data_IF_087800612179
#
_entry.id   IF_087800612179
#
_cell.length_a   1.000
_cell.length_b   1.000
_cell.length_c   1.000
_cell.angle_alpha   90.00
_cell.angle_beta   90.00
_cell.angle_gamma   90.00
#
_symmetry.space_group_name_H-M   'P 1'
#
loop_
_entity.id
_entity.type
_entity.pdbx_description
1 polymer ?
#
# COMPACT_ATOMS: atom_id res chain seq x y z
N UNK A 1 -13.95 -9.72 -26.16
CA UNK A 1 -13.80 -11.49 -26.33
C UNK A 1 -11.95 -11.74 -25.52
N UNK A 2 -11.55 -10.99 -25.98
CA UNK A 2 -10.38 -11.22 -25.27
C UNK A 2 -9.97 -10.71 -23.82
N UNK A 3 -10.71 -9.59 -23.93
CA UNK A 3 -11.00 -8.89 -22.12
C UNK A 3 -11.93 -9.56 -21.88
N UNK A 4 -13.00 -10.19 -22.03
CA UNK A 4 -13.24 -11.25 -20.96
C UNK A 4 -13.19 -12.55 -20.86
N UNK A 5 -11.63 -12.69 -21.51
CA UNK A 5 -10.96 -14.15 -21.17
C UNK A 5 -9.68 -13.98 -20.90
N UNK A 6 -9.29 -12.43 -21.00
CA UNK A 6 -8.25 -12.68 -19.30
C UNK A 6 -9.14 -12.31 -18.18
N UNK A 7 -10.29 -11.80 -17.90
CA UNK A 7 -10.70 -11.57 -16.93
C UNK A 7 -11.25 -12.95 -16.16
N UNK A 8 -11.70 -13.94 -17.55
CA UNK A 8 -11.87 -14.62 -16.61
C UNK A 8 -11.01 -16.18 -16.22
N UNK A 9 -10.39 -15.82 -17.05
CA UNK A 9 -8.83 -16.56 -16.33
C UNK A 9 -8.34 -15.88 -15.17
N UNK A 10 -7.76 -14.66 -15.17
CA UNK A 10 -7.20 -13.79 -13.73
C UNK A 10 -8.54 -13.92 -12.72
N UNK A 11 -9.41 -14.05 -12.88
CA UNK A 11 -10.94 -13.96 -11.41
C UNK A 11 -10.60 -16.09 -11.51
N UNK A 12 -10.73 -17.00 -12.21
CA UNK A 12 -10.33 -18.00 -12.34
C UNK A 12 -8.87 -18.36 -10.99
N UNK A 13 -7.61 -18.02 -11.81
CA UNK A 13 -6.47 -18.06 -10.88
C UNK A 13 -6.83 -17.53 -9.53
N UNK A 14 -7.59 -16.41 -9.38
CA UNK A 14 -7.09 -15.60 -8.24
C UNK A 14 -8.07 -16.69 -7.18
N UNK A 15 -8.87 -16.82 -7.25
CA UNK A 15 -10.48 -18.18 -6.54
C UNK A 15 -9.35 -19.35 -6.45
N UNK A 16 -8.66 -19.90 -7.03
CA UNK A 16 -8.05 -20.92 -7.15
C UNK A 16 -6.83 -20.64 -5.60
N UNK A 17 -5.94 -19.10 -6.13
CA UNK A 17 -4.93 -18.74 -5.32
C UNK A 17 -5.54 -18.67 -3.70
N UNK A 18 -7.03 -17.87 -3.74
CA UNK A 18 -7.69 -17.64 -2.38
C UNK A 18 -7.75 -19.43 -1.74
N UNK A 19 -8.46 -20.31 -2.42
CA UNK A 19 -9.29 -21.73 -1.95
C UNK A 19 -7.53 -22.34 -1.43
N UNK A 20 -6.41 -22.43 -2.27
CA UNK A 20 -5.18 -22.96 -2.19
C UNK A 20 -4.59 -22.55 -0.59
N UNK A 21 -5.01 -20.70 -0.27
CA UNK A 21 -4.69 -20.36 0.77
C UNK A 21 -5.07 -20.55 1.82
N UNK A 22 -6.69 -20.72 1.86
CA UNK A 22 -7.32 -21.10 2.91
C UNK A 22 -7.30 -22.85 3.00
N UNK A 23 -6.74 -23.59 2.18
CA UNK A 23 -6.48 -25.23 2.95
C UNK A 23 -5.40 -24.90 3.30
N UNK A 24 -4.39 -24.20 2.76
CA UNK A 24 -2.71 -24.60 3.38
C UNK A 24 -3.18 -23.61 4.68
N UNK A 25 -4.35 -22.63 4.95
CA UNK A 25 -3.29 -21.93 6.07
C UNK A 25 -4.59 -21.94 7.05
N UNK A 26 -5.80 -22.51 6.81
CA UNK A 26 -7.33 -22.76 7.32
C UNK A 26 -7.99 -24.06 7.36
N UNK A 27 -7.32 -25.42 7.45
CA UNK A 27 -7.41 -26.40 6.78
C UNK A 27 -9.39 -27.01 7.32
N UNK A 28 -9.08 -26.26 8.49
CA UNK A 28 -10.65 -27.04 8.93
C UNK A 28 -11.71 -26.03 9.23
N UNK A 29 -11.66 -24.68 7.92
CA UNK A 29 -12.71 -24.37 7.72
C UNK A 29 -13.57 -25.16 6.89
N UNK A 30 -13.29 -25.39 5.97
CA UNK A 30 -13.72 -26.44 4.66
C UNK A 30 -14.49 -27.85 5.69
N UNK A 31 -13.61 -28.18 6.74
CA UNK A 31 -14.10 -29.46 7.57
C UNK A 31 -15.25 -28.73 8.26
N UNK A 32 -15.14 -28.20 8.93
CA UNK A 32 -16.30 -27.61 9.81
C UNK A 32 -17.42 -27.20 8.82
N UNK A 33 -17.53 -26.64 7.91
CA UNK A 33 -18.59 -26.29 7.07
C UNK A 33 -19.16 -28.06 6.36
N UNK A 34 -18.47 -28.96 6.66
CA UNK A 34 -19.14 -30.44 5.88
C UNK A 34 -18.83 -30.82 6.95
N UNK A 35 -19.58 -31.09 8.74
CA UNK A 35 -19.51 -31.48 9.61
C UNK A 35 -20.31 -33.15 9.49
N UNK A 36 -19.90 -34.00 9.68
CA UNK A 36 -20.32 -35.66 9.81
C UNK A 36 -21.85 -35.10 10.42
N UNK A 37 -22.99 -36.23 10.07
CA UNK A 37 -24.17 -36.12 10.11
C UNK A 37 -24.18 -36.42 11.91
N UNK A 38 -23.43 -37.00 12.69
CA UNK A 38 -23.35 -37.57 13.87
C UNK A 38 -23.27 -36.40 14.68
N UNK A 39 -22.52 -35.28 14.29
CA UNK A 39 -22.10 -34.17 15.01
C UNK A 39 -23.59 -33.16 15.08
N UNK A 40 -24.05 -33.05 14.54
CA UNK A 40 -25.07 -32.39 13.96
C UNK A 40 -27.18 -32.55 14.27
N UNK A 41 -27.44 -34.42 14.31
CA UNK A 41 -28.37 -34.95 14.39
C UNK A 41 -29.18 -34.42 16.00
N UNK A 42 -30.02 -34.27 15.75
CA UNK A 42 -31.50 -33.67 17.10
C UNK A 42 -30.88 -35.23 17.94
N UNK A 43 -30.52 -35.90 17.35
CA UNK A 43 -30.22 -37.23 18.83
C UNK A 43 -28.61 -37.42 19.16
N UNK A 44 -28.04 -36.77 18.83
CA UNK A 44 -26.91 -36.87 19.14
C UNK A 44 -26.78 -36.56 20.76
N UNK A 45 -25.79 -37.40 21.42
CA UNK A 45 -25.15 -37.72 22.56
C UNK A 45 -25.02 -36.28 23.14
N UNK A 46 -25.68 -35.59 24.20
CA UNK A 46 -25.20 -34.27 24.71
C UNK A 46 -23.34 -34.54 25.25
N UNK A 47 -22.46 -35.53 25.03
CA UNK A 47 -21.11 -35.62 25.17
C UNK A 47 -20.57 -35.36 24.06
N UNK A 48 -21.10 -35.81 22.73
CA UNK A 48 -20.39 -35.37 21.74
C UNK A 48 -20.87 -34.31 21.06
N UNK A 49 -22.02 -33.58 21.31
CA UNK A 49 -22.53 -32.15 20.81
C UNK A 49 -21.58 -31.20 21.84
N UNK A 50 -21.28 -31.45 23.04
CA UNK A 50 -20.56 -30.35 23.99
C UNK A 50 -19.54 -30.53 23.48
N UNK A 51 -18.50 -31.62 23.12
CA UNK A 51 -16.97 -31.79 22.68
C UNK A 51 -16.74 -31.16 21.39
N UNK A 52 -18.03 -31.25 20.60
CA UNK A 52 -18.07 -30.91 19.57
C UNK A 52 -18.34 -29.02 19.16
N UNK A 53 -18.83 -28.37 20.05
CA UNK A 53 -18.96 -27.61 20.34
C UNK A 53 -17.52 -26.46 20.77
N UNK A 54 -17.25 -27.44 21.65
CA UNK A 54 -15.82 -26.94 22.15
C UNK A 54 -14.79 -27.11 21.76
N UNK A 55 -14.56 -28.01 20.53
CA UNK A 55 -13.54 -27.93 19.16
C UNK A 55 -13.94 -26.60 18.04
N UNK A 56 -15.37 -25.98 17.50
CA UNK A 56 -15.82 -25.29 17.10
C UNK A 56 -15.54 -24.00 17.54
N UNK A 57 -15.27 -23.44 19.14
CA UNK A 57 -14.98 -22.39 19.61
C UNK A 57 -13.21 -22.18 19.73
N UNK A 58 -12.42 -23.29 19.69
CA UNK A 58 -11.02 -23.62 19.45
C UNK A 58 -10.89 -23.16 18.40
N UNK A 59 -11.12 -23.28 17.39
CA UNK A 59 -11.10 -23.02 15.73
C UNK A 59 -11.20 -21.97 15.06
N UNK A 60 -11.19 -20.45 15.25
CA UNK A 60 -11.70 -19.38 14.52
C UNK A 60 -11.39 -19.51 13.16
N UNK A 61 -12.10 -18.43 12.96
CA UNK A 61 -12.36 -18.11 11.35
C UNK A 61 -10.82 -17.26 10.72
N UNK A 62 -10.64 -16.39 11.65
CA UNK A 62 -9.94 -15.27 11.13
C UNK A 62 -8.70 -15.15 12.18
N UNK A 63 -7.79 -16.38 12.14
CA UNK A 63 -6.48 -16.46 13.51
C UNK A 63 -5.60 -15.30 12.90
N UNK A 64 -4.42 -14.76 13.53
CA UNK A 64 -3.38 -14.09 13.51
C UNK A 64 -2.26 -15.00 12.94
N UNK A 65 -1.49 -15.39 11.77
CA UNK A 65 -0.28 -16.01 11.63
C UNK A 65 0.22 -16.45 12.66
N UNK A 66 0.68 -15.41 14.08
CA UNK A 66 1.48 -15.82 14.94
C UNK A 66 0.98 -16.38 15.99
N UNK A 67 -0.78 -16.59 16.37
CA UNK A 67 -1.49 -17.35 16.43
C UNK A 67 -1.70 -18.71 16.27
N UNK A 68 -1.74 -18.97 14.99
CA UNK A 68 -1.26 -20.29 14.66
C UNK A 68 -0.95 -21.49 15.09
N UNK A 69 0.07 -21.36 15.73
CA UNK A 69 0.46 -22.93 16.26
C UNK A 69 -0.35 -22.83 17.59
N UNK A 70 -0.62 -21.70 18.55
CA UNK A 70 -1.36 -22.01 19.43
C UNK A 70 -2.82 -22.56 19.15
N UNK A 71 -3.26 -21.91 18.40
CA UNK A 71 -4.60 -22.52 17.91
C UNK A 71 -4.06 -23.90 17.59
N UNK A 72 -3.71 -24.40 16.51
CA UNK A 72 -3.61 -25.82 16.31
C UNK A 72 -3.21 -26.76 17.93
N UNK A 73 -2.89 -26.08 18.59
CA UNK A 73 -2.34 -27.15 19.86
C UNK A 73 -3.87 -27.52 20.54
N UNK A 74 -4.26 -26.07 20.57
CA UNK A 74 -6.00 -26.18 21.37
C UNK A 74 -6.76 -26.78 20.29
N UNK A 75 -6.69 -26.84 18.97
CA UNK A 75 -7.36 -27.77 17.87
C UNK A 75 -7.67 -29.15 18.34
N UNK A 76 -5.97 -29.32 18.83
CA UNK A 76 -6.00 -31.07 18.85
C UNK A 76 -6.30 -31.49 20.48
N UNK A 77 -6.15 -30.63 21.18
CA UNK A 77 -6.40 -30.59 22.68
C UNK A 77 -7.93 -31.11 22.66
N UNK A 78 -8.64 -30.55 22.08
CA UNK A 78 -10.24 -30.32 21.77
C UNK A 78 -11.22 -31.64 20.75
N UNK A 79 -10.04 -31.76 19.66
CA UNK A 79 -10.24 -33.51 19.08
C UNK A 79 -10.03 -34.55 19.78
N UNK A 80 -9.95 -34.46 20.87
CA UNK A 80 -8.87 -35.93 21.70
C UNK A 80 -10.51 -36.55 21.97
N UNK A 81 -11.19 -35.76 23.23
CA UNK A 81 -12.31 -36.13 23.51
C UNK A 81 -13.45 -36.23 22.92
N UNK A 82 -13.47 -35.45 21.64
CA UNK A 82 -14.40 -36.13 20.50
C UNK A 82 -13.90 -37.44 19.90
N UNK A 83 -12.97 -37.49 19.36
CA UNK A 83 -12.72 -39.13 19.10
C UNK A 83 -12.70 -40.04 20.69
N UNK A 84 -12.59 -40.09 21.74
CA UNK A 84 -13.17 -40.73 22.32
C UNK A 84 -14.56 -41.45 22.68
N UNK A 85 -14.75 -40.30 22.08
CA UNK A 85 -16.60 -40.63 22.07
C UNK A 85 -17.34 -41.24 20.80
N UNK A 86 -16.70 -41.47 20.05
CA UNK A 86 -17.04 -42.36 18.32
C UNK A 86 -16.66 -43.48 18.80
N UNK A 87 -16.93 -44.59 20.08
CA UNK A 87 -17.13 -46.01 19.51
C UNK A 87 -18.35 -46.21 19.24
N UNK A 88 -18.29 -47.59 18.89
CA UNK A 88 -19.28 -48.14 17.37
C UNK A 88 -20.30 -48.08 18.26
N UNK A 89 -20.81 -47.84 19.16
CA UNK A 89 -22.36 -47.96 20.22
C UNK A 89 -23.01 -46.32 19.82
N UNK A 90 -21.89 -45.45 19.85
CA UNK A 90 -22.26 -44.20 19.29
C UNK A 90 -23.37 -43.46 18.44
N UNK A 91 -23.59 -44.23 17.35
CA UNK A 91 -24.59 -44.17 16.25
C UNK A 91 -24.60 -45.38 15.17
N UNK A 92 -25.57 -45.10 14.62
CA UNK A 92 -25.29 -45.95 12.88
C UNK A 92 -23.57 -46.11 12.17
N UNK A 93 -22.86 -47.33 12.09
CA UNK A 93 -21.40 -47.56 11.80
C UNK A 93 -20.93 -46.25 10.35
N UNK A 94 -21.88 -46.61 9.78
CA UNK A 94 -21.51 -45.12 8.78
C UNK A 94 -21.25 -44.19 9.01
N UNK A 95 -22.03 -43.83 10.07
CA UNK A 95 -22.14 -41.72 10.40
C UNK A 95 -20.63 -42.10 11.74
N UNK A 96 -20.69 -43.08 12.01
CA UNK A 96 -19.38 -43.20 12.76
C UNK A 96 -18.21 -43.38 12.43
N UNK A 97 -18.11 -44.28 11.04
CA UNK A 97 -16.94 -44.55 10.37
C UNK A 97 -16.85 -43.47 9.67
N UNK A 98 -17.73 -42.27 9.59
CA UNK A 98 -17.30 -41.15 8.45
C UNK A 98 -17.09 -39.77 9.26
N UNK A 99 -17.68 -40.02 10.92
CA UNK A 99 -16.65 -38.88 11.92
C UNK A 99 -15.55 -39.09 12.17
N UNK A 100 -15.03 -40.53 12.08
CA UNK A 100 -13.47 -41.15 12.66
C UNK A 100 -12.71 -40.22 11.37
N UNK A 101 -13.18 -40.74 10.49
CA UNK A 101 -12.75 -40.38 8.90
C UNK A 101 -12.22 -38.69 9.06
N UNK A 102 -13.25 -37.80 9.53
CA UNK A 102 -13.22 -36.69 9.54
C UNK A 102 -12.20 -35.85 10.44
N UNK A 103 -12.61 -36.80 12.00
CA UNK A 103 -11.20 -36.45 12.80
C UNK A 103 -10.13 -36.70 12.24
N UNK A 104 -9.96 -37.97 11.79
CA UNK A 104 -8.36 -37.74 11.15
C UNK A 104 -7.93 -37.20 10.22
N UNK A 105 -8.56 -36.55 9.45
CA UNK A 105 -8.44 -35.56 8.40
C UNK A 105 -8.24 -34.15 8.82
N UNK A 106 -8.76 -33.51 9.72
CA UNK A 106 -8.85 -33.01 10.88
C UNK A 106 -7.37 -32.69 11.34
N UNK A 107 -6.80 -33.33 12.03
CA UNK A 107 -5.63 -33.66 12.90
C UNK A 107 -4.64 -33.51 11.93
N UNK A 108 -4.74 -34.26 10.61
CA UNK A 108 -3.68 -34.24 9.51
C UNK A 108 -3.71 -33.12 9.17
N UNK A 109 -4.03 -32.12 9.00
CA UNK A 109 -4.71 -31.04 8.95
C UNK A 109 -4.02 -29.87 9.59
N UNK A 110 -4.35 -29.87 10.69
CA UNK A 110 -3.47 -29.54 12.25
C UNK A 110 -2.36 -29.10 12.24
N UNK A 111 -1.84 -30.46 12.14
CA UNK A 111 -0.40 -31.19 12.12
C UNK A 111 0.13 -30.25 10.68
N UNK A 112 -0.06 -30.22 9.59
CA UNK A 112 0.36 -29.79 8.24
C UNK A 112 0.49 -28.54 8.63
N UNK A 113 -0.37 -27.61 8.89
CA UNK A 113 -0.11 -25.90 9.00
C UNK A 113 0.55 -26.15 10.41
N UNK A 114 0.59 -26.63 11.88
CA UNK A 114 1.25 -26.03 12.36
C UNK A 114 3.17 -26.30 11.76
N UNK A 115 2.88 -26.78 11.11
CA UNK A 115 4.32 -27.01 10.80
C UNK A 115 4.64 -26.04 9.36
N UNK A 116 3.79 -25.79 8.78
CA UNK A 116 4.03 -24.54 7.28
C UNK A 116 3.88 -23.04 8.43
N UNK A 117 3.15 -23.18 9.39
CA UNK A 117 3.14 -21.91 10.07
C UNK A 117 4.22 -21.42 10.79
N UNK A 118 4.70 -22.25 11.38
CA UNK A 118 6.38 -22.16 12.01
C UNK A 118 7.13 -22.46 11.28
N UNK A 119 7.33 -22.72 10.16
CA UNK A 119 8.45 -22.49 9.03
C UNK A 119 7.71 -21.71 8.06
N UNK A 120 7.07 -20.72 7.85
CA UNK A 120 6.86 -19.49 7.66
C UNK A 120 6.86 -18.16 8.57
N UNK A 121 7.02 -18.25 10.02
CA UNK A 121 7.37 -17.71 11.29
C UNK A 121 8.04 -17.20 10.98
N UNK A 122 9.43 -18.53 10.98
CA UNK A 122 11.06 -18.28 10.79
C UNK A 122 11.17 -17.44 9.45
N UNK A 123 10.58 -18.04 8.67
CA UNK A 123 11.09 -17.26 7.36
C UNK A 123 10.75 -15.55 7.44
N UNK A 124 9.86 -15.51 7.80
CA UNK A 124 9.58 -13.49 8.36
C UNK A 124 10.20 -13.29 8.92
N UNK A 125 10.56 -13.80 10.02
CA UNK A 125 11.51 -13.39 11.14
C UNK A 125 12.77 -13.41 10.41
N UNK A 126 13.50 -14.02 9.33
CA UNK A 126 14.70 -14.08 8.80
C UNK A 126 14.27 -12.99 7.86
N UNK A 127 13.42 -12.68 7.55
CA UNK A 127 13.27 -11.14 6.04
C UNK A 127 13.21 -10.37 7.05
N UNK A 128 12.95 -10.19 8.36
CA UNK A 128 12.89 -8.92 9.55
C UNK A 128 14.15 -8.53 9.66
N UNK A 129 14.89 -9.61 9.89
CA UNK A 129 16.34 -9.24 10.91
C UNK A 129 17.09 -8.82 9.38
N UNK A 130 16.86 -9.63 7.68
CA UNK A 130 17.76 -8.90 6.76
C UNK A 130 17.29 -7.55 6.68
N UNK A 131 15.74 -7.27 6.80
CA UNK A 131 15.73 -5.76 6.15
C UNK A 131 15.70 -4.67 7.50
N UNK A 132 16.15 -5.42 8.61
CA UNK A 132 16.81 -4.03 9.59
C UNK A 132 17.94 -4.14 9.17
N UNK A 133 19.10 -5.44 9.20
CA UNK A 133 20.13 -4.90 8.70
C UNK A 133 20.23 -4.65 7.87
N UNK A 134 19.97 -4.22 6.47
CA UNK A 134 20.13 -3.43 5.42
C UNK A 134 19.85 -1.61 5.88
N UNK A 135 18.70 -1.85 6.76
CA UNK A 135 18.50 -0.55 7.00
C UNK A 135 19.57 -0.16 7.35
N UNK A 136 20.06 -0.48 8.39
CA UNK A 136 21.00 -0.07 10.13
C UNK A 136 22.38 0.28 8.38
N UNK A 137 22.44 -0.64 7.63
CA UNK A 137 23.68 -0.20 6.96
C UNK A 137 23.60 0.75 6.07
N UNK A 138 22.60 1.52 5.77
CA UNK A 138 22.64 2.56 5.12
C UNK A 138 22.93 3.63 5.59
N UNK A 139 24.14 4.08 5.54
CA UNK A 139 24.46 5.90 6.22
C UNK A 139 24.21 6.85 5.02
N UNK A 140 22.80 7.31 5.94
CA UNK A 140 22.56 8.73 5.26
C UNK A 140 23.37 9.82 5.32
N UNK A 141 24.51 9.83 6.39
CA UNK A 141 25.74 10.65 6.56
C UNK A 141 26.24 11.19 5.45
N UNK A 142 26.45 10.47 4.46
CA UNK A 142 27.49 9.98 3.15
C UNK A 142 26.71 11.26 2.28
N UNK A 143 25.34 11.35 2.50
CA UNK A 143 24.90 12.82 1.52
C UNK A 143 24.91 13.75 2.10
N UNK A 144 25.36 13.75 3.17
CA UNK A 144 25.05 15.32 4.42
C UNK A 144 26.02 16.32 4.39
N UNK A 145 25.81 17.38 3.59
CA UNK A 145 26.65 18.85 3.79
C UNK A 145 26.61 19.29 5.34
N UNK A 146 28.01 19.08 6.31
CA UNK A 146 27.91 19.40 7.71
C UNK A 146 27.62 20.89 7.61
N UNK A 147 27.97 21.90 6.54
CA UNK A 147 28.07 22.89 6.82
C UNK A 147 26.69 23.65 6.79
N UNK A 148 25.73 23.40 5.49
CA UNK A 148 24.61 23.58 5.06
C UNK A 148 23.36 22.98 5.95
N UNK A 149 23.63 21.76 6.28
CA UNK A 149 23.01 20.98 6.95
C UNK A 149 21.80 20.44 6.65
N UNK A 150 21.95 19.85 5.17
CA UNK A 150 21.06 19.37 4.25
C UNK A 150 21.84 18.39 3.63
N UNK A 151 20.68 17.53 2.76
CA UNK A 151 21.17 16.66 1.88
C UNK A 151 21.59 16.75 0.62
N UNK A 152 23.01 16.55 -0.38
CA UNK A 152 22.77 16.44 -1.49
C UNK A 152 22.18 15.83 -2.24
N UNK A 153 21.98 15.99 -3.30
CA UNK A 153 20.59 15.44 -4.24
C UNK A 153 21.29 14.11 -4.66
N UNK A 154 22.44 13.97 -4.50
CA UNK A 154 23.13 12.55 -4.63
C UNK A 154 24.53 12.61 -4.58
N UNK A 155 25.14 11.73 -5.02
CA UNK A 155 26.57 11.18 -5.97
C UNK A 155 26.80 10.53 -6.93
N UNK A 156 27.65 10.85 -8.15
CA UNK A 156 28.00 10.50 -9.27
C UNK A 156 29.16 9.64 -8.80
N UNK A 157 28.94 8.20 -8.73
CA UNK A 157 30.42 7.22 -8.81
C UNK A 157 31.19 7.26 -9.73
N UNK A 158 30.56 7.93 -11.16
CA UNK A 158 31.51 7.85 -12.37
C UNK A 158 32.98 8.71 -12.28
N UNK A 159 32.15 9.68 -11.47
CA UNK A 159 33.03 11.01 -12.07
C UNK A 159 33.48 11.87 -10.01
N UNK A 160 32.79 10.63 -9.36
CA UNK A 160 33.63 10.78 -8.11
C UNK A 160 33.04 12.28 -7.26
N UNK A 161 31.62 12.84 -7.68
CA UNK A 161 31.58 13.95 -7.09
C UNK A 161 29.91 13.82 -6.58
N UNK A 162 29.84 15.36 -5.64
CA UNK A 162 28.66 15.14 -5.06
C UNK A 162 27.52 15.73 -5.90
N UNK A 163 26.62 15.53 -5.74
CA UNK A 163 25.71 16.80 -6.89
C UNK A 163 25.65 18.28 -5.97
N UNK A 164 25.56 19.32 -7.00
CA UNK A 164 25.73 20.71 -6.42
C UNK A 164 24.56 21.13 -5.74
N UNK A 165 23.14 20.88 -6.17
CA UNK A 165 22.06 21.29 -5.06
C UNK A 165 21.72 20.37 -3.96
N UNK A 166 20.80 20.43 -3.46
CA UNK A 166 20.75 20.18 -2.27
C UNK A 166 18.86 19.79 -2.03
N UNK A 167 18.47 18.74 -1.47
CA UNK A 167 17.32 18.83 -0.92
C UNK A 167 17.11 19.82 0.31
N UNK A 168 16.61 20.79 0.49
CA UNK A 168 16.46 21.63 1.27
C UNK A 168 15.48 22.53 1.57
N UNK A 169 14.29 22.07 1.03
CA UNK A 169 12.86 22.49 0.75
C UNK A 169 12.15 21.59 1.80
N UNK A 170 11.54 22.03 3.22
CA UNK A 170 10.32 21.51 3.86
C UNK A 170 9.63 21.10 3.29
N UNK A 171 8.43 21.76 1.79
CA UNK A 171 7.70 20.84 0.84
C UNK A 171 8.61 20.12 -0.06
N UNK A 172 8.86 18.82 0.39
CA UNK A 172 9.72 17.81 -0.34
C UNK A 172 9.38 16.02 -0.14
N UNK A 173 9.37 15.44 -0.96
CA UNK A 173 9.14 13.86 -1.15
C UNK A 173 10.34 14.09 -0.10
N UNK A 174 11.51 14.50 -0.01
CA UNK A 174 12.94 13.86 0.46
C UNK A 174 12.51 14.20 2.20
N UNK A 175 12.10 14.70 2.43
CA UNK A 175 11.50 14.92 3.53
C UNK A 175 11.74 13.81 4.51
N UNK A 176 10.82 13.06 3.95
CA UNK A 176 10.83 11.46 4.56
C UNK A 176 12.32 10.88 4.61
N UNK A 177 13.29 11.00 3.87
CA UNK A 177 14.69 10.60 4.58
C UNK A 177 14.97 11.46 5.16
N UNK A 178 15.36 12.97 5.64
CA UNK A 178 15.18 13.97 6.59
C UNK A 178 14.75 12.97 7.28
N UNK A 179 13.74 12.65 7.92
CA UNK A 179 13.18 12.60 9.14
C UNK A 179 13.71 11.39 9.74
N UNK A 180 13.60 9.97 8.38
CA UNK A 180 14.44 8.47 9.18
C UNK A 180 15.48 9.03 9.43
N UNK A 181 16.72 9.54 8.47
CA UNK A 181 18.19 9.81 9.20
C UNK A 181 18.14 10.71 10.32
N UNK A 182 17.09 11.31 10.82
CA UNK A 182 17.49 12.11 12.34
C UNK A 182 16.77 10.96 13.38
N UNK A 183 15.69 9.95 12.91
CA UNK A 183 15.40 9.01 13.67
C UNK A 183 16.39 7.53 13.96
N UNK A 184 17.07 7.46 12.71
CA UNK A 184 18.15 6.61 13.02
C UNK A 184 19.60 7.05 13.72
N UNK A 185 19.59 8.41 13.95
CA UNK A 185 20.66 9.10 14.13
C UNK A 185 21.94 9.25 13.40
N UNK A 186 22.19 9.17 12.22
CA UNK A 186 22.51 9.75 11.05
C UNK A 186 23.17 10.94 11.18
N UNK A 187 22.12 11.50 11.27
CA UNK A 187 22.38 12.83 11.19
C UNK A 187 21.77 13.79 12.35
N UNK A 188 21.50 15.19 12.45
CA UNK A 188 21.67 15.96 13.78
C UNK A 188 20.44 16.57 13.39
N UNK A 189 19.22 16.80 14.76
CA UNK A 189 18.12 17.13 14.54
C UNK A 189 18.05 18.75 14.04
N UNK A 190 19.11 19.43 13.86
CA UNK A 190 19.37 20.52 13.45
C UNK A 190 19.05 20.48 11.83
N UNK A 191 19.01 19.52 11.00
CA UNK A 191 19.04 18.89 9.70
C UNK A 191 17.70 19.84 9.76
N UNK A 192 16.57 19.37 10.46
CA UNK A 192 15.05 19.82 9.71
C UNK A 192 14.68 20.95 10.09
N UNK A 193 15.39 21.60 11.16
CA UNK A 193 15.41 23.21 11.40
C UNK A 193 16.07 23.88 10.10
N UNK A 194 16.98 23.54 9.18
CA UNK A 194 17.43 23.66 8.22
C UNK A 194 17.12 23.61 6.91
N UNK A 195 15.56 23.05 6.74
CA UNK A 195 14.89 22.80 5.68
C UNK A 195 14.05 24.30 5.71
N UNK A 196 14.16 24.96 4.49
CA UNK A 196 13.82 26.08 4.04
C UNK A 196 12.26 26.08 4.21
N UNK A 197 11.51 27.22 4.70
CA UNK A 197 9.98 27.15 4.42
C UNK A 197 9.74 28.04 3.30
N UNK A 198 10.00 28.20 2.38
CA UNK A 198 9.44 29.15 1.62
C UNK A 198 7.73 29.37 1.67
N UNK A 199 7.49 30.65 1.74
CA UNK A 199 5.82 30.93 1.88
C UNK A 199 5.25 31.81 0.72
N UNK A 200 4.18 30.78 0.19
CA UNK A 200 3.25 32.22 -0.92
C UNK A 200 2.10 32.34 -0.08
N UNK A 201 0.99 32.71 -0.89
CA UNK A 201 -0.20 33.19 -0.40
C UNK A 201 -1.14 32.72 -1.68
N UNK A 202 -2.18 31.95 -1.59
CA UNK A 202 -3.23 31.29 -2.61
C UNK A 202 -4.45 31.18 -1.91
N UNK A 203 -5.52 31.86 -2.74
CA UNK A 203 -6.77 32.09 -2.58
C UNK A 203 -7.25 32.11 -0.32
N UNK A 204 -6.09 33.52 0.16
CA UNK A 204 -5.90 33.88 1.31
C UNK A 204 -5.26 32.72 2.01
N UNK A 205 -4.63 31.61 2.16
CA UNK A 205 -3.91 30.41 2.35
C UNK A 205 -2.63 30.50 2.57
N UNK A 206 -1.86 30.61 3.50
CA UNK A 206 -0.35 30.23 3.56
C UNK A 206 0.07 29.24 2.91
N UNK A 207 1.22 28.57 1.66
CA UNK A 207 1.43 27.51 1.52
C UNK A 207 2.62 27.36 1.09
N UNK A 208 3.34 26.61 1.57
CA UNK A 208 4.79 26.47 1.19
C UNK A 208 5.06 26.18 0.18
N UNK A 209 6.11 26.71 -0.76
CA UNK A 209 6.28 26.44 -1.73
C UNK A 209 6.97 24.70 -2.03
N UNK A 210 7.30 24.33 -2.96
CA UNK A 210 8.11 22.97 -3.32
C UNK A 210 8.91 23.46 -4.69
N UNK A 211 9.55 22.18 -4.83
CA UNK A 211 11.10 23.26 -6.06
C UNK A 211 10.14 23.11 -7.29
N UNK A 212 9.35 21.92 -7.44
CA UNK A 212 8.37 21.41 -8.81
C UNK A 212 6.89 22.02 -9.01
N UNK A 213 6.54 22.20 -8.07
CA UNK A 213 4.77 22.04 -7.61
C UNK A 213 4.48 20.62 -8.22
N UNK A 214 4.76 19.34 -7.89
CA UNK A 214 4.42 18.34 -8.19
C UNK A 214 3.36 18.21 -7.21
N UNK A 215 2.27 17.23 -7.38
CA UNK A 215 1.83 16.33 -5.88
C UNK A 215 2.37 15.69 -4.99
N UNK A 216 3.10 14.78 -5.51
CA UNK A 216 4.22 14.11 -5.03
C UNK A 216 5.01 14.34 -3.80
N UNK A 217 5.61 16.01 -4.26
CA UNK A 217 6.71 16.40 -3.68
C UNK A 217 5.77 17.02 -2.01
N UNK A 218 4.47 17.01 -2.28
CA UNK A 218 3.88 17.16 -1.14
C UNK A 218 3.14 16.33 -0.26
N UNK A 219 2.53 15.54 -1.08
CA UNK A 219 1.57 14.09 -0.26
C UNK A 219 1.99 13.35 -0.05
N UNK A 220 3.34 12.33 -0.97
CA UNK A 220 4.02 11.14 -0.92
C UNK A 220 4.29 10.96 0.48
N UNK A 221 5.18 11.86 1.31
CA UNK A 221 5.71 11.68 2.86
C UNK A 221 4.49 11.47 3.77
N UNK A 222 2.98 11.64 3.57
CA UNK A 222 1.88 11.91 4.01
C UNK A 222 1.55 10.07 3.81
N UNK A 223 1.89 9.44 2.79
CA UNK A 223 1.63 8.02 3.39
C UNK A 223 2.17 7.16 4.67
N UNK A 224 3.23 7.78 4.78
CA UNK A 224 3.85 6.97 5.91
C UNK A 224 4.14 7.93 7.17
N UNK A 225 3.84 9.47 6.93
CA UNK A 225 4.30 10.46 8.26
C UNK A 225 2.92 11.09 8.92
N UNK A 226 2.31 10.91 9.82
CA UNK A 226 0.77 11.46 10.53
C UNK A 226 1.09 12.80 10.11
N UNK A 227 0.34 13.48 9.46
CA UNK A 227 -0.15 15.07 9.29
C UNK A 227 -0.85 15.51 10.59
N UNK A 228 -0.78 16.69 11.30
CA UNK A 228 -1.49 17.31 12.20
C UNK A 228 -2.07 18.48 12.12
N UNK A 229 -3.71 18.38 12.38
CA UNK A 229 -4.33 19.70 11.75
C UNK A 229 -4.03 21.05 12.36
N UNK A 230 -4.07 21.87 11.59
CA UNK A 230 -3.67 23.07 12.71
C UNK A 230 -2.18 23.62 12.44
N UNK A 231 -1.76 22.54 11.63
CA UNK A 231 0.03 22.65 11.53
C UNK A 231 -0.12 23.28 9.56
N UNK A 232 1.03 24.12 9.81
CA UNK A 232 1.16 24.66 8.48
C UNK A 232 1.44 24.05 7.24
N UNK A 233 1.58 22.46 7.41
CA UNK A 233 1.98 21.43 6.79
C UNK A 233 0.58 21.03 6.01
N UNK A 234 -0.09 21.33 7.18
CA UNK A 234 -1.73 20.47 6.65
C UNK A 234 -2.07 21.31 5.88
N UNK A 235 -2.15 22.78 6.66
CA UNK A 235 -2.73 23.64 5.68
C UNK A 235 -2.13 23.67 4.42
N UNK A 236 -0.81 23.54 4.17
CA UNK A 236 -0.73 23.37 2.51
C UNK A 236 -1.06 22.19 1.53
N UNK A 237 -1.13 21.35 2.30
CA UNK A 237 -1.44 19.66 2.03
C UNK A 237 -3.25 20.56 1.09
N UNK A 238 -3.66 21.08 2.17
CA UNK A 238 -5.39 21.70 1.30
C UNK A 238 -5.49 22.40 0.32
N UNK A 239 -4.12 23.52 0.28
CA UNK A 239 -4.12 24.36 -0.18
C UNK A 239 -3.86 24.32 -1.93
N UNK A 240 -2.90 23.24 -2.01
CA UNK A 240 -2.09 22.49 -2.89
C UNK A 240 -3.51 21.99 -3.39
N UNK A 241 -3.94 21.22 -3.21
CA UNK A 241 -5.35 20.05 -3.35
C UNK A 241 -6.21 21.03 -4.12
N UNK A 242 -6.34 22.17 -3.38
CA UNK A 242 -7.28 23.11 -3.45
C UNK A 242 -7.01 24.16 -4.65
N UNK A 243 -5.81 23.98 -5.03
CA UNK A 243 -5.22 25.06 -6.27
C UNK A 243 -5.25 23.83 -7.59
N UNK A 244 -4.53 22.58 -7.40
CA UNK A 244 -4.50 21.57 -8.27
C UNK A 244 -6.21 21.41 -9.08
N UNK A 245 -7.29 21.49 -8.13
CA UNK A 245 -8.50 21.63 -8.61
C UNK A 245 -9.10 22.21 -9.33
N UNK A 246 -8.99 23.49 -9.17
CA UNK A 246 -8.91 24.99 -10.05
C UNK A 246 -8.32 24.98 -11.06
N UNK A 247 -6.91 24.56 -10.62
CA UNK A 247 -6.30 24.56 -12.23
C UNK A 247 -6.73 23.84 -13.43
N UNK A 248 -6.99 22.52 -13.17
CA UNK A 248 -7.81 21.35 -13.69
C UNK A 248 -8.77 22.17 -14.63
N UNK A 249 -10.09 22.49 -13.16
CA UNK A 249 -10.73 23.18 -14.02
C UNK A 249 -10.64 24.40 -15.04
N UNK A 250 -9.95 25.28 -14.55
CA UNK A 250 -9.36 26.44 -15.39
C UNK A 250 -8.93 26.04 -16.76
N UNK A 251 -8.38 24.72 -17.00
CA UNK A 251 -8.27 24.21 -18.30
C UNK A 251 -8.79 23.59 -19.33
N UNK A 252 -10.16 22.91 -18.49
CA UNK A 252 -11.14 22.29 -18.52
C UNK A 252 -10.62 20.70 -18.95
N UNK A 253 -9.97 20.14 -17.65
CA UNK A 253 -8.89 19.07 -17.92
C UNK A 253 -9.42 18.29 -16.39
N UNK A 254 -9.14 16.82 -16.36
CA UNK A 254 -8.99 16.22 -15.07
C UNK A 254 -7.88 17.05 -14.25
N UNK A 255 -7.99 16.78 -12.90
CA UNK A 255 -6.81 17.46 -12.04
C UNK A 255 -5.47 16.05 -11.46
N UNK A 256 -4.73 16.56 -10.80
CA UNK A 256 -3.74 15.26 -10.97
C UNK A 256 -2.69 15.68 -11.25
N UNK A 257 -1.87 17.13 -11.18
CA UNK A 257 -0.23 17.16 -12.32
C UNK A 257 0.77 17.00 -10.95
N UNK A 258 1.87 15.82 -11.06
CA UNK A 258 2.70 15.61 -10.75
C UNK A 258 3.76 14.79 -11.74
N UNK A 259 5.03 14.64 -11.38
CA UNK A 259 5.84 14.35 -12.01
C UNK A 259 5.20 12.91 -12.74
N UNK A 260 5.90 12.64 -14.11
CA UNK A 260 4.87 11.60 -14.65
C UNK A 260 5.72 10.87 -16.03
N UNK A 261 5.78 10.18 -16.40
CA UNK A 261 5.51 9.90 -18.17
C UNK A 261 4.56 10.67 -19.01
N UNK A 262 5.14 11.13 -19.78
CA UNK A 262 4.59 12.45 -20.84
C UNK A 262 4.52 11.85 -22.31
N UNK A 263 3.79 11.65 -23.45
CA UNK A 263 3.45 11.95 -24.75
C UNK A 263 4.59 12.61 -25.60
N UNK A 264 5.90 12.36 -25.50
CA UNK A 264 6.98 12.05 -26.07
C UNK A 264 7.69 11.06 -26.45
N UNK A 265 8.74 10.73 -27.13
CA UNK A 265 9.66 9.59 -27.31
C UNK A 265 11.06 9.75 -27.89
N UNK A 266 11.90 8.63 -27.30
CA UNK A 266 13.24 8.98 -27.45
C UNK A 266 13.13 8.09 -28.90
N UNK A 267 14.73 7.84 -29.05
CA UNK A 267 15.06 7.09 -29.87
C UNK A 267 14.51 5.80 -29.69
N UNK A 268 14.04 4.86 -29.03
CA UNK A 268 13.89 3.35 -29.02
C UNK A 268 12.42 3.49 -28.56
N UNK A 269 11.78 4.71 -28.54
CA UNK A 269 10.01 4.71 -28.49
C UNK A 269 9.76 4.37 -27.22
N UNK A 270 10.54 5.07 -26.46
CA UNK A 270 10.00 5.00 -24.60
C UNK A 270 9.34 6.14 -24.56
N UNK A 271 8.30 6.42 -23.57
CA UNK A 271 7.52 7.46 -22.96
C UNK A 271 8.88 8.23 -22.30
N UNK A 272 8.82 9.94 -22.53
CA UNK A 272 9.66 10.63 -21.53
C UNK A 272 9.54 10.90 -20.38
N UNK A 273 10.36 10.95 -19.47
CA UNK A 273 9.74 11.08 -18.03
C UNK A 273 10.27 12.39 -17.77
N UNK A 274 9.28 13.05 -16.53
CA UNK A 274 9.71 14.42 -15.95
C UNK A 274 8.75 15.20 -14.66
N UNK A 275 8.96 15.97 -14.17
CA UNK A 275 8.44 16.82 -13.32
C UNK A 275 7.82 18.08 -13.85
N UNK A 276 6.21 17.63 -13.95
CA UNK A 276 5.40 18.60 -13.66
C UNK A 276 5.01 19.25 -12.99
N UNK A 277 4.13 20.65 -12.59
CA UNK A 277 3.50 21.08 -11.37
C UNK A 277 2.75 22.32 -11.87
N UNK A 278 2.02 22.71 -10.60
CA UNK A 278 0.81 23.72 -11.32
C UNK A 278 1.38 25.00 -10.76
N UNK A 279 1.34 26.18 -11.91
CA UNK A 279 2.02 27.70 -11.75
C UNK A 279 1.35 28.21 -10.23
N UNK A 280 2.69 28.91 -10.13
CA UNK A 280 2.35 29.85 -8.39
C UNK A 280 2.29 29.19 -7.04
N UNK A 281 2.57 27.14 -7.56
CA UNK A 281 3.02 26.43 -6.24
C UNK A 281 4.73 26.18 -6.53
N UNK A 282 5.65 26.53 -7.11
CA UNK A 282 6.74 26.14 -7.21
C UNK A 282 7.48 27.03 -8.19
N UNK A 283 9.10 26.83 -7.87
CA UNK A 283 10.37 27.64 -7.72
C UNK A 283 11.13 27.50 -9.57
N UNK A 284 10.40 26.25 -10.17
CA UNK A 284 10.70 26.34 -11.50
C UNK A 284 10.24 27.18 -12.78
N UNK A 285 10.75 27.30 -13.28
CA UNK A 285 10.25 28.09 -14.69
C UNK A 285 9.28 27.10 -15.54
N UNK A 286 8.29 27.83 -15.89
CA UNK A 286 7.74 27.31 -16.97
C UNK A 286 6.84 26.02 -16.74
N UNK A 287 6.36 25.99 -15.66
CA UNK A 287 5.74 25.02 -15.10
C UNK A 287 3.82 25.11 -16.00
N UNK A 288 4.00 26.35 -16.43
CA UNK A 288 2.47 26.39 -17.32
C UNK A 288 2.32 26.34 -18.69
N UNK A 289 3.55 26.19 -19.25
CA UNK A 289 3.59 25.15 -19.95
C UNK A 289 3.39 23.89 -20.80
N UNK A 290 2.94 22.87 -19.61
CA UNK A 290 2.88 21.63 -19.93
C UNK A 290 1.52 21.84 -19.08
N UNK A 291 1.05 20.13 -19.71
CA UNK A 291 -0.46 20.33 -19.01
C UNK A 291 -0.52 18.76 -19.18
N UNK A 292 0.06 18.08 -18.12
CA UNK A 292 -0.04 16.14 -18.31
C UNK A 292 -1.03 16.35 -16.53
N UNK A 293 -1.55 15.14 -16.52
CA UNK A 293 -2.56 14.91 -15.70
C UNK A 293 -1.97 13.00 -15.42
N UNK A 294 -2.18 13.10 -14.13
CA UNK A 294 -1.77 11.27 -13.64
C UNK A 294 -2.38 11.10 -11.99
N UNK A 295 -3.04 9.82 -12.81
CA UNK A 295 -4.46 9.77 -12.10
C UNK A 295 -3.73 9.31 -10.34
N UNK A 296 -2.48 9.07 -9.92
CA UNK A 296 -1.79 8.76 -8.81
C UNK A 296 -1.99 9.69 -7.78
N UNK A 297 -1.48 11.27 -8.52
CA UNK A 297 -1.38 12.29 -7.99
C UNK A 297 -2.93 12.73 -7.53
N UNK A 298 -3.92 12.58 -7.74
CA UNK A 298 -5.45 12.83 -7.52
C UNK A 298 -5.53 11.57 -6.05
N UNK A 299 -4.97 10.45 -6.26
CA UNK A 299 -5.47 9.53 -5.10
C UNK A 299 -4.71 9.56 -4.38
N UNK A 300 -3.11 9.94 -4.06
CA UNK A 300 -2.98 10.91 -2.89
C UNK A 300 -3.50 12.10 -2.35
N UNK A 301 -4.20 12.35 -2.51
CA UNK A 301 -5.13 13.64 -2.11
C UNK A 301 -6.22 12.65 -1.37
N UNK A 302 -6.19 11.45 -1.53
CA UNK A 302 -7.92 10.78 -1.00
C UNK A 302 -8.17 11.27 0.95
N UNK A 303 -7.17 11.30 1.65
CA UNK A 303 -7.15 11.28 2.97
C UNK A 303 -7.81 12.80 3.04
N UNK A 304 -7.82 13.72 2.33
CA UNK A 304 -8.18 15.12 2.40
C UNK A 304 -9.29 15.41 1.57
N UNK A 305 -9.51 14.81 0.68
CA UNK A 305 -10.65 15.28 -0.63
C UNK A 305 -11.23 13.95 -1.03
N UNK A 306 -12.00 13.28 -0.32
CA UNK A 306 -12.31 11.92 -0.99
C UNK A 306 -13.36 12.06 -1.95
N UNK A 307 -14.10 12.47 -1.68
CA UNK A 307 -15.70 13.14 -2.83
C UNK A 307 -14.63 13.56 -3.77
N UNK A 308 -13.66 14.70 -3.64
CA UNK A 308 -13.11 15.35 -4.87
C UNK A 308 -12.40 14.15 -5.97
N UNK A 309 -11.68 13.38 -5.27
CA UNK A 309 -10.75 12.32 -5.48
C UNK A 309 -11.48 11.19 -6.28
N UNK A 310 -12.59 10.53 -6.05
CA UNK A 310 -13.83 9.60 -6.50
C UNK A 310 -14.33 10.55 -7.83
N UNK A 311 -14.94 11.98 -7.81
CA UNK A 311 -15.48 12.20 -8.79
C UNK A 311 -14.43 12.56 -10.13
N UNK A 312 -13.25 12.90 -9.34
CA UNK A 312 -12.27 12.83 -10.62
C UNK A 312 -11.70 11.40 -11.51
N UNK A 313 -11.49 10.68 -10.37
CA UNK A 313 -11.25 9.61 -10.77
C UNK A 313 -12.15 9.13 -12.00
N UNK A 314 -13.81 9.07 -11.21
CA UNK A 314 -14.69 8.54 -12.56
C UNK A 314 -14.13 9.58 -13.83
N UNK A 315 -14.02 10.52 -13.58
CA UNK A 315 -13.31 11.53 -14.68
C UNK A 315 -12.70 10.81 -16.12
N UNK A 316 -11.41 10.27 -15.40
CA UNK A 316 -10.34 9.53 -15.94
C UNK A 316 -11.21 8.34 -15.93
N UNK A 317 -11.66 7.42 -15.68
CA UNK A 317 -12.19 6.24 -16.14
C UNK A 317 -12.66 6.29 -17.46
N UNK A 318 -13.81 7.76 -17.45
CA UNK A 318 -14.29 8.43 -18.81
C UNK A 318 -13.57 8.14 -20.41
N UNK A 319 -12.07 8.55 -19.37
CA UNK A 319 -11.14 8.89 -20.65
C UNK A 319 -10.24 7.54 -20.46
N UNK A 320 -10.96 6.77 -20.30
CA UNK A 320 -10.11 5.70 -20.54
C UNK A 320 -8.62 4.77 -19.60
N UNK A 321 -8.48 5.74 -19.03
CA UNK A 321 -6.98 5.66 -18.07
C UNK A 321 -6.98 4.62 -16.91
N UNK A 322 -8.17 3.69 -17.02
CA UNK A 322 -8.29 2.71 -16.52
C UNK A 322 -8.41 1.28 -17.36
N UNK A 323 -6.84 0.44 -17.03
CA UNK A 323 -6.72 -0.67 -17.98
C UNK A 323 -6.56 -1.93 -16.95
N UNK A 324 -6.22 -3.15 -17.34
CA UNK A 324 -5.58 -4.49 -16.61
C UNK A 324 -4.87 -4.59 -15.84
N UNK A 325 -3.85 -3.67 -15.41
CA UNK A 325 -3.08 -3.26 -14.08
C UNK A 325 -3.10 -1.85 -13.86
N UNK A 326 -4.29 -1.46 -14.03
CA UNK A 326 -4.83 -0.24 -12.90
C UNK A 326 -4.52 0.78 -14.25
N UNK A 327 -4.43 2.35 -13.25
CA UNK A 327 -4.43 3.20 -14.01
C UNK A 327 -3.10 3.41 -15.22
N UNK A 328 -3.18 4.06 -16.21
CA UNK A 328 -2.38 4.29 -17.18
C UNK A 328 -1.50 5.13 -16.40
N UNK A 329 -0.06 5.53 -16.86
CA UNK A 329 0.66 6.40 -16.35
C UNK A 329 0.20 8.14 -16.12
N UNK A 330 -0.38 8.27 -17.26
CA UNK A 330 -0.90 9.99 -18.13
C UNK A 330 -1.78 10.24 -18.95
N UNK A 331 -2.52 11.05 -18.85
CA UNK A 331 -2.69 12.09 -20.13
C UNK A 331 -1.70 13.14 -20.58
N UNK A 332 -1.33 13.19 -21.68
CA UNK A 332 -1.09 14.90 -21.96
C UNK A 332 -2.38 15.34 -22.67
N UNK A 333 -2.12 17.17 -22.62
CA UNK A 333 -2.82 17.44 -23.25
C UNK A 333 -2.36 18.71 -23.68
N UNK A 334 -0.81 18.75 -23.85
CA UNK A 334 0.15 19.39 -24.26
C UNK A 334 0.41 19.68 -25.83
N UNK A 335 -0.47 20.96 -26.26
CA UNK A 335 -1.09 21.13 -27.94
C UNK A 335 0.35 20.76 -28.72
N UNK A 336 1.20 21.06 -28.62
CA UNK A 336 2.38 20.63 -29.25
C UNK A 336 2.96 19.98 -29.30
N UNK A 337 2.94 18.77 -28.30
CA UNK A 337 2.69 17.00 -28.25
C UNK A 337 2.29 16.01 -29.28
N UNK A 338 0.65 16.82 -29.34
CA UNK A 338 -0.32 16.26 -29.40
C UNK A 338 -0.43 15.51 -31.27
N UNK A 339 -0.98 14.76 -31.63
CA UNK A 339 -0.94 14.28 -33.21
C UNK A 339 -2.14 15.43 -33.50
N UNK A 340 -1.83 15.61 -34.62
CA UNK A 340 -3.13 16.48 -35.77
C UNK A 340 -4.92 15.73 -35.36
N UNK A 341 -5.38 17.32 -34.71
CA UNK A 341 -6.61 16.38 -34.75
C UNK A 341 -7.19 15.88 -33.18
N UNK A 342 -5.79 15.70 -32.27
CA UNK A 342 -6.34 15.55 -31.21
C UNK A 342 -6.16 16.22 -29.87
N UNK A 343 -6.93 16.19 -28.73
CA UNK A 343 -7.58 16.69 -27.92
C UNK A 343 -6.10 16.54 -26.61
N UNK A 344 -6.08 15.16 -26.92
CA UNK A 344 -5.45 14.27 -25.59
C UNK A 344 -4.66 13.20 -26.08
N UNK A 345 -3.83 13.23 -24.89
CA UNK A 345 -2.71 11.72 -25.54
C UNK A 345 -2.27 10.67 -24.11
N UNK A 346 -2.85 9.37 -24.14
CA UNK A 346 -2.71 8.66 -23.26
C UNK A 346 -1.36 8.04 -23.25
N UNK A 347 -0.92 7.87 -22.39
CA UNK A 347 0.56 7.49 -22.04
C UNK A 347 0.57 5.72 -21.63
N UNK A 348 0.31 5.27 -22.18
CA UNK A 348 0.12 3.97 -21.86
C UNK A 348 1.51 2.67 -21.36
N UNK A 349 1.87 3.10 -20.34
CA UNK A 349 2.77 2.69 -19.64
C UNK A 349 2.08 2.40 -17.73
N UNK A 350 3.02 1.87 -17.33
CA UNK A 350 2.57 1.31 -15.79
C UNK A 350 4.17 1.50 -14.91
N UNK A 351 3.82 2.58 -14.25
CA UNK A 351 5.24 2.74 -12.94
C UNK A 351 4.71 2.14 -11.92
N UNK A 352 5.77 1.46 -11.64
CA UNK A 352 5.70 0.42 -10.18
C UNK A 352 4.93 1.67 -8.96
N UNK A 353 6.18 2.69 -8.83
CA UNK A 353 6.13 3.55 -7.59
C UNK A 353 4.84 4.45 -7.76
N UNK A 354 3.96 4.67 -8.84
CA UNK A 354 2.92 5.35 -9.27
C UNK A 354 1.80 4.54 -8.89
N UNK A 355 1.60 2.99 -8.86
CA UNK A 355 1.13 1.95 -8.56
C UNK A 355 0.90 1.89 -7.34
N UNK A 356 2.29 1.52 -7.00
CA UNK A 356 2.47 1.37 -4.99
C UNK A 356 1.75 2.40 -4.15
N UNK A 357 2.10 4.06 -4.65
CA UNK A 357 1.17 5.14 -4.14
C UNK A 357 -0.28 5.08 -4.48
N UNK A 358 -0.81 4.61 -5.39
CA UNK A 358 -2.25 4.61 -5.63
C UNK A 358 -2.88 3.54 -4.23
N UNK A 359 -2.33 2.32 -4.22
CA UNK A 359 -2.35 1.05 -3.84
C UNK A 359 -2.42 2.02 -2.15
N UNK A 360 -1.22 2.21 -1.77
CA UNK A 360 -0.94 2.60 -0.20
C UNK A 360 -1.82 3.46 0.35
N UNK A 361 -1.96 4.60 -0.60
CA UNK A 361 -3.41 5.74 -0.28
C UNK A 361 -4.81 5.10 -0.41
N UNK A 362 -5.20 4.23 -1.81
CA UNK A 362 -6.54 3.06 -0.73
C UNK A 362 -6.36 2.31 0.31
N UNK A 363 -5.42 1.83 0.76
CA UNK A 363 -5.28 1.26 2.01
C UNK A 363 -4.78 1.95 2.99
N UNK A 364 -4.43 3.09 2.93
CA UNK A 364 -4.33 4.06 4.06
C UNK A 364 -6.12 4.30 4.71
N UNK A 365 -6.28 5.13 3.48
CA UNK A 365 -8.08 5.46 3.90
C UNK A 365 -9.15 4.58 4.09
N UNK A 366 -9.08 3.28 3.20
CA UNK A 366 -9.95 2.22 3.76
C UNK A 366 -9.61 1.20 5.13
N UNK A 367 -8.48 1.58 5.78
CA UNK A 367 -7.80 0.65 7.01
C UNK A 367 -7.24 1.41 8.00
N UNK A 368 -8.23 2.66 8.12
CA UNK A 368 -7.48 3.64 9.27
C UNK A 368 -6.13 3.80 9.40
N UNK A 369 -5.40 4.42 8.10
CA UNK A 369 -3.91 4.88 7.91
C UNK A 369 -2.96 3.78 8.86
N UNK A 370 -3.04 2.33 8.46
CA UNK A 370 -2.48 1.23 8.75
C UNK A 370 -1.17 1.73 8.98
N UNK A 371 -0.58 2.04 7.36
CA UNK A 371 0.47 2.06 7.12
C UNK A 371 1.66 2.99 8.13
N UNK A 372 0.73 4.49 8.02
CA UNK A 372 0.87 5.48 8.93
C UNK A 372 0.91 5.08 9.97
N UNK A 373 0.24 3.81 11.03
CA UNK A 373 0.56 3.64 12.17
C UNK A 373 1.42 2.13 12.40
N UNK A 374 1.78 2.07 11.01
CA UNK A 374 2.92 0.92 11.05
C UNK A 374 4.41 1.46 11.36
N UNK A 375 4.01 2.85 10.65
CA UNK A 375 5.21 3.90 10.31
C UNK A 375 5.72 4.58 11.92
N UNK A 376 4.64 4.59 12.67
CA UNK A 376 4.69 5.69 14.18
C UNK A 376 4.87 4.54 14.81
N UNK A 377 5.10 3.12 14.87
CA UNK A 377 5.32 2.31 15.60
C UNK A 377 6.67 1.66 16.36
N UNK A 378 7.23 2.28 15.36
CA UNK A 378 8.87 1.94 15.49
C UNK A 378 9.82 2.50 16.48
N UNK A 379 10.20 2.55 17.55
CA UNK A 379 10.85 3.02 18.60
C UNK A 379 11.16 4.27 17.89
N UNK A 380 12.86 4.12 17.05
CA UNK A 380 13.38 4.70 16.82
C UNK A 380 12.03 6.62 15.91
N UNK A 381 10.92 6.26 15.41
CA UNK A 381 10.16 7.15 14.94
C UNK A 381 9.35 7.87 15.75
N UNK A 382 9.14 7.02 17.16
CA UNK A 382 8.37 7.73 18.37
C UNK A 382 9.75 8.81 18.90
N UNK A 383 11.10 8.10 19.17
CA UNK A 383 11.59 9.01 19.91
C UNK A 383 12.53 10.47 18.76
N UNK A 384 11.81 10.26 17.66
CA UNK A 384 12.54 11.44 17.16
C UNK A 384 12.46 12.67 17.22
#
# INVERSE_FOLDING_TARGET
MRDLRIWSERVHHHLLNMQNELDMLLPWLRLLNQPPALFTRAETDPAITDAWQALQHALPVTPRLNKMPEVCKVGHARLGPLQDLLVDEAGPTEQVEEARTWCVRLAEGLDSILMAAESLLIGLQDLSEQTEAYFEAIDFGFLFDARRQVFHIGYNATTGRMDRNYYDLLASEARLASFLAIAKGDVPQSHWLHLSRPLTRINGARVLLSWSATMFEYLMPSLLMRSYEGTLMHQTYGAVIDRQMTYGHQRHVPWGISESGYYRFDADMNYQYRAFGVPGLGFKRGLAQDLVISPYASLLALPLRPRAVMQNIAELMKQQMLDHYGFFEAIDYTPSRLPPGQESAIVRSYMAHHQGMIFLSLVNYLQDEVMVNRFHADPRVQSA
#
